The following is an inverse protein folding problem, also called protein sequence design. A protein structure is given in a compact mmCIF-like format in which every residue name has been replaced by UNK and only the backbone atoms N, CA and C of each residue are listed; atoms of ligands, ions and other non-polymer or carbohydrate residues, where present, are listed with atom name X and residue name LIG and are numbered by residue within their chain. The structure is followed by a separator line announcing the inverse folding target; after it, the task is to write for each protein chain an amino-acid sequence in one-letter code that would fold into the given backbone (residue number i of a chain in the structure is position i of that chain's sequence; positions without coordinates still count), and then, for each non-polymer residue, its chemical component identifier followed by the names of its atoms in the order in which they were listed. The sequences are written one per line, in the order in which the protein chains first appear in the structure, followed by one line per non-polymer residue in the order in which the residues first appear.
data_IF_871120287912
#
_entry.id   IF_871120287912
#
_cell.length_a   1.000
_cell.length_b   1.000
_cell.length_c   1.000
_cell.angle_alpha   90.00
_cell.angle_beta   90.00
_cell.angle_gamma   90.00
#
_symmetry.space_group_name_H-M   'P 1'
#
loop_
_entity.id
_entity.type
_entity.pdbx_description
1 polymer ?
#
# COMPACT_ATOMS: atom_id res chain seq x y z
N UNK A 1 -3.30 -2.88 -4.20
CA UNK A 1 -3.97 -4.42 -4.35
C UNK A 1 -2.63 -4.64 -5.15
N UNK A 2 -2.48 -4.78 -6.33
CA UNK A 2 -1.91 -6.22 -6.94
C UNK A 2 -0.11 -5.74 -6.91
N UNK A 3 0.43 -4.86 -6.65
CA UNK A 3 1.78 -4.08 -6.49
C UNK A 3 1.88 -4.94 -5.22
N UNK A 4 1.28 -4.43 -4.09
CA UNK A 4 1.51 -5.02 -2.97
C UNK A 4 1.43 -6.33 -2.59
N UNK A 5 0.52 -6.86 -3.49
CA UNK A 5 0.05 -7.88 -2.91
C UNK A 5 1.48 -9.29 -3.91
N UNK A 6 2.12 -8.69 -4.98
CA UNK A 6 3.36 -9.30 -5.84
C UNK A 6 4.01 -9.51 -4.13
N UNK A 7 4.41 -8.45 -3.55
CA UNK A 7 5.65 -7.90 -2.28
C UNK A 7 5.02 -8.99 -1.23
N UNK A 8 3.55 -9.10 -0.66
CA UNK A 8 3.25 -9.40 0.51
C UNK A 8 2.44 -10.70 0.48
N UNK A 9 1.84 -11.21 -0.76
CA UNK A 9 0.95 -12.19 -0.93
C UNK A 9 -0.79 -11.65 -0.93
N UNK A 10 -1.36 -12.29 -1.92
CA UNK A 10 -2.46 -12.05 -1.69
C UNK A 10 -3.56 -12.65 -1.03
N UNK A 11 -5.26 -12.91 -1.44
CA UNK A 11 -5.75 -13.17 -0.75
C UNK A 11 -6.14 -13.07 0.54
N UNK A 12 -7.65 -13.64 0.71
CA UNK A 12 -8.38 -13.31 2.48
C UNK A 12 -8.63 -14.09 2.98
N UNK A 13 -8.61 -15.53 2.27
CA UNK A 13 -9.59 -16.91 2.45
C UNK A 13 -10.89 -16.45 2.33
N UNK A 14 -11.18 -15.46 1.77
CA UNK A 14 -12.91 -15.12 1.41
C UNK A 14 -12.95 -14.24 0.30
N UNK A 15 -13.12 -13.32 -0.06
CA UNK A 15 -13.62 -12.91 -1.17
C UNK A 15 -12.41 -12.73 -2.03
N UNK A 16 -11.62 -12.06 -1.81
CA UNK A 16 -10.08 -11.96 -2.58
C UNK A 16 -9.86 -13.84 -3.12
N UNK A 17 -10.26 -14.85 -2.24
CA UNK A 17 -9.98 -15.89 -2.43
C UNK A 17 -9.01 -16.64 -1.72
N UNK A 18 -8.09 -17.96 -1.83
CA UNK A 18 -7.38 -18.39 -1.34
C UNK A 18 -5.92 -17.44 -1.29
N UNK A 19 -5.38 -17.61 0.18
CA UNK A 19 -3.98 -17.10 0.52
C UNK A 19 -2.96 -17.02 -0.58
N UNK A 20 -2.31 -16.77 -1.22
CA UNK A 20 -1.13 -16.52 -1.68
C UNK A 20 0.40 -15.93 -1.50
N UNK A 21 1.56 -16.91 -1.57
CA UNK A 21 2.71 -16.34 -1.09
C UNK A 21 3.32 -14.95 -1.70
N UNK A 22 4.09 -14.16 -1.21
CA UNK A 22 4.84 -13.29 -2.50
C UNK A 22 5.54 -14.06 -3.28
N UNK A 23 4.93 -13.32 -4.73
CA UNK A 23 6.13 -13.38 -5.71
C UNK A 23 7.18 -12.94 -5.90
N UNK A 24 7.12 -11.85 -4.90
CA UNK A 24 8.98 -11.00 -5.33
C UNK A 24 9.44 -11.54 -4.24
N UNK A 25 10.71 -12.21 -4.60
CA UNK A 25 11.52 -12.29 -3.81
C UNK A 25 12.26 -11.10 -3.15
N UNK A 26 12.24 -11.03 -1.14
CA UNK A 26 13.12 -9.52 -1.07
C UNK A 26 14.49 -9.75 -0.94
N UNK A 27 15.31 -11.79 -1.02
CA UNK A 27 16.58 -11.55 -1.09
C UNK A 27 17.18 -11.14 -2.56
N UNK A 28 16.41 -11.66 -3.41
CA UNK A 28 17.03 -11.61 -4.73
C UNK A 28 16.58 -9.81 -5.46
N UNK A 29 15.01 -9.29 -5.06
CA UNK A 29 14.69 -8.02 -6.08
C UNK A 29 14.30 -7.20 -4.94
N UNK A 30 14.71 -7.09 -4.16
CA UNK A 30 14.26 -5.92 -3.66
C UNK A 30 15.20 -4.79 -3.53
N UNK A 31 16.11 -5.45 -4.12
CA UNK A 31 17.25 -3.96 -4.55
C UNK A 31 16.99 -3.43 -5.76
N UNK A 32 16.10 -3.87 -6.61
CA UNK A 32 15.27 -3.51 -8.26
C UNK A 32 14.38 -2.78 -7.69
N UNK A 33 13.34 -2.57 -6.51
CA UNK A 33 12.23 -1.74 -6.15
C UNK A 33 13.13 -0.53 -5.24
N UNK A 34 13.20 0.95 -6.15
CA UNK A 34 12.76 2.21 -5.92
C UNK A 34 12.23 2.67 -4.58
N UNK A 35 10.64 2.69 -4.66
CA UNK A 35 9.88 2.75 -4.27
C UNK A 35 8.29 2.24 -5.06
N UNK A 36 7.07 1.59 -4.24
CA UNK A 36 5.79 1.35 -4.17
C UNK A 36 4.84 2.45 -4.07
N UNK A 37 3.71 2.94 -4.69
CA UNK A 37 2.79 3.54 -4.16
C UNK A 37 1.80 3.33 -4.33
N UNK A 38 1.18 3.25 -3.31
CA UNK A 38 -0.24 2.64 -3.53
C UNK A 38 -1.28 4.12 -2.77
N UNK A 39 -2.34 4.04 -3.88
CA UNK A 39 -3.34 4.58 -4.07
C UNK A 39 -4.55 4.41 -3.26
N UNK A 40 -5.14 4.54 -1.99
CA UNK A 40 -6.44 3.82 -1.79
C UNK A 40 -6.88 2.30 -1.53
N UNK A 41 -5.71 2.20 -0.92
CA UNK A 41 -5.43 0.45 -1.11
C UNK A 41 -6.55 -0.09 0.13
N UNK A 42 -7.27 -1.06 -1.00
CA UNK A 42 -8.39 -1.75 -0.36
C UNK A 42 -7.62 -2.44 0.65
N UNK A 43 -6.53 -3.05 0.77
CA UNK A 43 -6.09 -3.92 1.62
C UNK A 43 -4.82 -2.70 2.76
N UNK A 44 -5.34 -1.64 3.06
CA UNK A 44 -4.85 -0.68 3.87
C UNK A 44 -4.63 -1.12 5.26
N UNK A 45 -4.07 -0.89 5.97
CA UNK A 45 -3.77 -1.42 7.02
C UNK A 45 -3.37 0.02 7.99
N UNK A 46 -4.04 0.02 9.39
CA UNK A 46 -3.62 1.49 10.29
C UNK A 46 -2.02 1.18 11.26
N UNK A 47 -1.80 2.25 11.11
CA UNK A 47 -0.55 2.49 11.86
C UNK A 47 0.90 1.12 11.40
N UNK A 48 0.85 1.57 10.45
CA UNK A 48 2.22 1.76 9.60
C UNK A 48 3.05 2.60 9.13
N UNK A 49 4.24 2.66 9.43
CA UNK A 49 5.47 3.39 9.35
C UNK A 49 5.70 3.83 8.06
N UNK A 50 5.13 3.10 7.12
CA UNK A 50 5.02 3.64 5.58
C UNK A 50 3.33 4.27 5.41
N UNK A 51 2.35 4.30 6.09
CA UNK A 51 1.42 5.17 5.59
C UNK A 51 1.36 6.68 5.41
N UNK A 52 0.73 7.40 4.29
CA UNK A 52 0.59 8.37 3.98
C UNK A 52 -0.53 9.30 4.19
N UNK A 53 -1.19 9.71 5.59
CA UNK A 53 -2.34 10.20 6.46
C UNK A 53 -2.73 9.65 7.87
N UNK A 54 -4.08 9.71 8.03
CA UNK A 54 -4.19 9.56 9.63
C UNK A 54 -5.05 8.96 9.44
N UNK A 55 -5.58 8.15 8.92
CA UNK A 55 -6.50 6.76 8.77
C UNK A 55 -6.17 5.98 9.77
N UNK A 56 -7.23 5.85 10.92
CA UNK A 56 -7.01 4.74 11.92
C UNK A 56 -7.81 3.47 11.38
N UNK A 57 -8.78 3.82 10.28
CA UNK A 57 -9.45 2.08 9.92
C UNK A 57 -8.79 0.73 9.26
N UNK A 58 -8.74 -0.11 8.93
CA UNK A 58 -8.50 -0.64 8.04
C UNK A 58 -9.05 -0.61 6.80
N UNK A 59 -8.28 -0.84 5.55
CA UNK A 59 -9.41 -0.87 4.41
C UNK A 59 -10.08 -2.28 4.44
N UNK A 60 -11.09 -2.14 3.03
CA UNK A 60 -12.26 -3.29 2.90
C UNK A 60 -11.95 -4.84 3.02
N UNK A 61 -10.64 -4.95 2.81
CA UNK A 61 -9.82 -6.36 2.62
C UNK A 61 -8.43 -6.40 2.97
N UNK A 62 -8.59 -6.05 4.57
CA UNK A 62 -7.74 -5.86 5.43
C UNK A 62 -6.86 -7.50 5.48
N UNK A 63 -5.16 -6.81 5.14
CA UNK A 63 -4.05 -7.45 4.87
C UNK A 63 -3.90 -8.78 6.50
N UNK A 64 -3.41 -10.30 6.30
CA UNK A 64 -3.34 -11.14 7.36
C UNK A 64 -2.14 -10.60 8.27
N UNK A 65 -1.77 -11.08 9.10
CA UNK A 65 -0.67 -10.39 10.15
C UNK A 65 0.56 -11.33 9.31
N UNK A 66 0.34 -12.77 8.77
CA UNK A 66 1.80 -13.17 7.74
C UNK A 66 1.92 -12.08 6.21
N UNK A 67 0.80 -11.08 5.82
CA UNK A 67 0.70 -10.25 4.67
C UNK A 67 1.57 -8.78 5.00
N UNK A 68 1.22 -8.35 6.58
CA UNK A 68 1.38 -7.17 7.06
C UNK A 68 3.16 -7.69 7.08
N UNK A 69 3.54 -8.68 7.68
CA UNK A 69 5.04 -9.02 7.72
C UNK A 69 5.63 -9.04 7.03
N UNK A 70 5.08 -9.26 5.83
CA UNK A 70 6.02 -9.66 4.46
C UNK A 70 5.86 -8.16 3.44
N UNK A 71 4.89 -7.51 4.02
CA UNK A 71 5.02 -5.97 3.36
C UNK A 71 5.88 -5.32 4.03
N UNK A 72 6.21 -5.36 5.60
CA UNK A 72 6.68 -4.55 6.37
C UNK A 72 8.70 -4.23 5.70
N UNK A 73 8.74 -6.07 5.28
CA UNK A 73 10.31 -5.41 4.93
C UNK A 73 10.60 -4.23 3.69
N UNK A 74 9.50 -3.74 2.97
CA UNK A 74 9.33 -2.83 1.67
C UNK A 74 9.44 -1.32 2.55
N UNK A 75 8.80 -1.54 4.20
CA UNK A 75 8.54 -0.61 4.99
C UNK A 75 8.96 1.17 4.05
N UNK A 76 10.44 0.81 4.08
CA UNK A 76 11.31 2.63 3.63
C UNK A 76 10.91 2.93 2.05
N UNK A 77 10.18 2.00 1.36
CA UNK A 77 10.24 1.90 0.03
C UNK A 77 8.57 2.11 -0.30
N UNK A 78 7.82 1.98 0.42
CA UNK A 78 6.05 1.55 0.19
C UNK A 78 5.69 3.03 0.95
N UNK A 79 5.02 3.75 0.06
CA UNK A 79 3.91 4.73 0.56
C UNK A 79 2.35 4.34 0.37
N UNK A 80 1.60 4.11 1.30
CA UNK A 80 0.15 3.84 1.14
C UNK A 80 -0.66 5.17 1.41
N UNK A 81 -0.88 5.64 0.49
CA UNK A 81 -1.76 7.09 0.69
C UNK A 81 -3.17 6.53 0.94
N UNK A 82 -4.17 6.94 1.97
CA UNK A 82 -5.23 6.53 2.56
C UNK A 82 -6.01 7.62 3.03
N UNK A 83 -7.23 8.55 2.04
CA UNK A 83 -7.83 9.59 2.20
C UNK A 83 -9.08 9.66 3.29
N UNK A 84 -8.88 9.82 4.29
CA UNK A 84 -10.10 10.23 5.50
C UNK A 84 -11.45 9.87 4.81
N UNK A 85 -12.30 8.98 5.12
CA UNK A 85 -13.66 8.76 4.53
C UNK A 85 -13.37 7.74 2.82
N UNK A 86 -12.46 7.24 2.66
CA UNK A 86 -12.65 6.65 1.51
C UNK A 86 -12.76 5.53 1.39
N UNK A 87 -14.81 5.54 0.91
CA UNK A 87 -14.93 4.13 1.22
C UNK A 87 -14.15 2.43 0.45
N UNK A 88 -13.22 2.55 0.29
CA UNK A 88 -12.10 1.68 -0.14
C UNK A 88 -11.48 1.45 0.82
N UNK A 89 -9.90 2.17 1.07
CA UNK A 89 -9.13 2.32 1.73
C UNK A 89 -9.30 2.60 3.64
N UNK A 90 -10.19 2.80 3.63
CA UNK A 90 -10.60 3.43 4.87
C UNK A 90 -12.19 2.99 5.30
N UNK A 91 -12.35 1.27 5.94
CA UNK A 91 -13.57 0.65 5.82
C UNK A 91 -14.55 1.62 6.41
N UNK A 92 -14.30 2.08 7.64
CA UNK A 92 -15.48 3.38 8.22
C UNK A 92 -15.97 4.74 7.34
N UNK A 93 -15.45 4.80 5.88
CA UNK A 93 -15.34 5.22 4.99
C UNK A 93 -16.34 4.56 3.60
N UNK A 94 -17.49 5.94 3.40
CA UNK A 94 -18.33 5.28 2.02
C UNK A 94 -18.19 6.90 0.93
N UNK A 95 -17.31 7.68 1.16
CA UNK A 95 -16.92 8.25 0.41
C UNK A 95 -16.17 7.66 -1.60
N UNK A 96 -17.04 7.53 -2.27
CA UNK A 96 -15.73 6.78 -3.34
C UNK A 96 -15.32 8.37 -4.17
N UNK A 97 -15.69 9.42 -4.25
CA UNK A 97 -15.13 10.38 -5.03
C UNK A 97 -13.77 10.64 -4.09
N UNK A 98 -13.68 10.81 -3.11
CA UNK A 98 -11.96 10.77 -2.50
C UNK A 98 -11.38 9.31 -3.12
N UNK A 99 -11.36 7.98 -3.25
CA UNK A 99 -11.19 6.93 -3.91
C UNK A 99 -10.79 7.12 -5.26
N UNK A 100 -11.08 8.26 -6.35
CA UNK A 100 -10.72 8.26 -7.20
C UNK A 100 -9.81 9.55 -7.71
N UNK A 101 -9.84 10.46 -6.47
CA UNK A 101 -8.80 11.57 -6.61
C UNK A 101 -7.56 11.28 -6.47
N UNK A 102 -7.13 10.26 -6.15
CA UNK A 102 -5.39 10.11 -5.66
C UNK A 102 -4.44 11.07 -6.54
N UNK A 103 -4.74 10.49 -7.79
CA UNK A 103 -3.82 11.23 -8.91
C UNK A 103 -4.01 12.97 -8.91
N UNK A 104 -5.12 13.41 -8.56
CA UNK A 104 -5.12 14.88 -8.36
C UNK A 104 -4.57 15.75 -7.20
N UNK A 105 -4.69 14.73 -6.21
CA UNK A 105 -4.50 15.34 -4.65
C UNK A 105 -2.98 15.06 -4.21
N UNK A 106 -2.19 13.63 -4.50
CA UNK A 106 -1.26 13.10 -4.48
C UNK A 106 -0.09 12.85 -5.48
N UNK A 107 0.19 13.13 -6.36
CA UNK A 107 0.76 13.38 -7.77
C UNK A 107 1.57 13.58 -7.32
N UNK A 108 1.56 14.74 -7.54
CA UNK A 108 2.74 16.12 -6.79
C UNK A 108 4.01 15.46 -5.83
N UNK A 109 2.99 15.15 -4.60
CA UNK A 109 3.82 14.97 -3.14
C UNK A 109 4.28 13.25 -3.84
N UNK A 110 3.87 12.41 -4.23
CA UNK A 110 4.49 11.18 -4.78
C UNK A 110 5.43 11.29 -5.52
N UNK A 111 5.59 12.42 -6.63
CA UNK A 111 6.85 12.39 -7.61
C UNK A 111 7.81 12.81 -6.89
N UNK A 112 7.14 13.76 -5.91
CA UNK A 112 8.88 14.75 -4.94
C UNK A 112 9.22 13.80 -3.77
N UNK A 113 8.57 12.78 -3.87
CA UNK A 113 9.10 11.10 -2.70
C UNK A 113 10.05 10.73 -3.40
N UNK A 114 9.51 10.08 -4.69
CA UNK A 114 10.48 9.62 -5.16
C UNK A 114 11.59 9.94 -6.04
N UNK A 115 12.00 11.55 -6.30
CA UNK A 115 13.15 12.12 -6.38
C UNK A 115 13.64 12.45 -5.49
N UNK A 116 13.10 12.92 -4.33
CA UNK A 116 14.39 12.50 -3.13
C UNK A 116 14.85 11.05 -2.97
N UNK A 117 13.94 10.00 -2.85
CA UNK A 117 14.82 8.70 -2.74
C UNK A 117 15.72 8.13 -4.11
N UNK A 118 15.30 8.18 -5.29
CA UNK A 118 15.99 7.51 -6.55
C UNK A 118 17.61 8.49 -6.59
N UNK A 119 17.21 9.97 -6.13
CA UNK A 119 18.70 10.77 -6.49
C UNK A 119 19.92 10.29 -5.62
N UNK A 120 19.58 9.34 -4.66
CA UNK A 120 20.68 9.17 -3.93
C UNK A 120 21.20 7.60 -4.14
N UNK A 121 20.71 7.15 -5.43
CA UNK A 121 21.10 5.95 -6.25
C UNK A 121 22.07 6.38 -7.25
N UNK A 122 22.19 7.46 -7.65
CA UNK A 122 23.23 8.25 -8.48
C UNK A 122 24.38 8.67 -8.28
#
# INVERSE_FOLDING_TARGET
MVVSDMLAGGGDDGTLGNLTRPSVNPNTLDSHIAAVLLYGDPRHMPKQTYNVGDVTATGKYPRTAAQLTALSKYANRVHDYCDNKDGVCDAAGTNLSAHIAYVTIWNKTAATGLWTCCSTWA
#
